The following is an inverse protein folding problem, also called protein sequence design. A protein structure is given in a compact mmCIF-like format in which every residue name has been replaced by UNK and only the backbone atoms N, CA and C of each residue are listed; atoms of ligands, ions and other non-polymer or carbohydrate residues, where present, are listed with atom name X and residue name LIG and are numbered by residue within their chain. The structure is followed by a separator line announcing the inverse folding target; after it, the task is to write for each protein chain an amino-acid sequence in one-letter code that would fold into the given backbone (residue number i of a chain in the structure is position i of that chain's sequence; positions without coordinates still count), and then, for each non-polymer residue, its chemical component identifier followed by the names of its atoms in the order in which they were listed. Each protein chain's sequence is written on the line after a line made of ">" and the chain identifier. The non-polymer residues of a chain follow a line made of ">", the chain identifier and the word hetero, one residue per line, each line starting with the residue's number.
data_IF_086026574868
#
_entry.id   IF_086026574868
#
_cell.length_a   1.000
_cell.length_b   1.000
_cell.length_c   1.000
_cell.angle_alpha   90.00
_cell.angle_beta   90.00
_cell.angle_gamma   90.00
#
_symmetry.space_group_name_H-M   'P 1'
#
loop_
_entity.id
_entity.type
_entity.pdbx_description
1 polymer ?
#
# COMPACT_ATOMS: atom_id res chain seq x y z
N UNK A 1 17.28 30.51 7.44
CA UNK A 1 16.41 30.37 6.40
C UNK A 1 17.14 28.38 5.95
N UNK A 2 16.01 27.74 5.90
CA UNK A 2 17.04 26.36 5.14
C UNK A 2 17.03 26.27 3.68
N UNK A 3 17.82 25.96 3.07
CA UNK A 3 17.79 26.15 1.87
C UNK A 3 16.92 24.87 1.04
N UNK A 4 16.22 25.06 0.38
CA UNK A 4 15.35 24.02 -0.70
C UNK A 4 15.71 22.75 -0.76
N UNK A 5 17.09 22.89 -1.64
CA UNK A 5 17.59 22.12 -1.68
C UNK A 5 18.25 21.01 -1.07
N UNK A 6 18.05 21.41 0.23
CA UNK A 6 19.07 20.60 1.64
C UNK A 6 17.73 19.95 2.01
N UNK A 7 16.80 20.46 1.90
CA UNK A 7 15.42 19.76 2.51
C UNK A 7 15.35 18.74 1.93
N UNK A 8 15.41 18.84 0.25
CA UNK A 8 14.59 17.84 -0.21
C UNK A 8 15.74 16.38 -0.37
N UNK A 9 17.26 16.74 -0.12
CA UNK A 9 18.00 15.31 0.48
C UNK A 9 17.98 14.98 1.32
N UNK A 10 17.75 15.69 2.57
CA UNK A 10 16.98 14.89 3.42
C UNK A 10 15.80 14.32 4.15
N UNK A 11 14.58 14.34 2.81
CA UNK A 11 13.35 14.02 2.97
C UNK A 11 13.26 12.28 2.71
N UNK A 12 14.37 11.68 2.56
CA UNK A 12 14.42 10.39 2.19
C UNK A 12 15.23 9.45 2.45
N UNK A 13 15.78 9.72 3.53
CA UNK A 13 16.92 8.53 3.67
C UNK A 13 15.96 7.28 4.23
N UNK A 14 16.41 6.67 3.87
CA UNK A 14 15.87 5.24 4.87
C UNK A 14 16.97 5.15 5.86
N UNK A 15 15.87 4.91 6.91
CA UNK A 15 16.85 4.24 8.40
C UNK A 15 17.37 3.33 8.03
N UNK A 16 17.93 2.84 8.71
CA UNK A 16 19.14 1.54 8.91
C UNK A 16 18.37 0.51 9.22
N UNK A 17 17.13 0.42 9.98
CA UNK A 17 15.96 -0.54 10.60
C UNK A 17 14.69 -0.13 9.82
N UNK A 18 14.14 -1.60 9.51
CA UNK A 18 12.74 -1.02 8.81
C UNK A 18 11.81 -2.40 9.39
N UNK A 19 10.51 -1.46 9.74
CA UNK A 19 9.52 -1.62 10.88
C UNK A 19 9.08 -3.42 10.28
N UNK A 20 8.85 -3.30 9.04
CA UNK A 20 8.14 -4.26 8.06
C UNK A 20 9.31 -5.96 8.49
N UNK A 21 10.73 -5.70 8.73
CA UNK A 21 11.51 -6.65 8.52
C UNK A 21 11.99 -6.67 10.03
N UNK A 22 12.28 -5.50 11.05
CA UNK A 22 12.96 -6.18 11.96
C UNK A 22 12.33 -7.01 13.15
N UNK A 23 13.18 -7.97 13.23
CA UNK A 23 12.97 -9.19 14.21
C UNK A 23 12.30 -9.20 15.63
N UNK A 24 11.93 -7.62 16.04
CA UNK A 24 11.38 -7.24 17.36
C UNK A 24 9.80 -6.93 17.09
N UNK A 25 9.86 -5.98 15.58
CA UNK A 25 8.45 -5.63 14.94
C UNK A 25 8.09 -6.42 14.37
N UNK A 26 8.50 -7.47 13.73
CA UNK A 26 7.73 -7.98 12.65
C UNK A 26 6.68 -9.20 13.03
N UNK A 27 6.56 -9.49 14.16
CA UNK A 27 5.46 -10.59 14.87
C UNK A 27 4.32 -9.23 15.47
N UNK A 28 4.61 -8.31 16.07
CA UNK A 28 4.13 -7.60 16.64
C UNK A 28 3.18 -6.74 15.11
N UNK A 29 3.73 -6.48 14.36
CA UNK A 29 3.13 -6.27 12.79
C UNK A 29 2.04 -7.14 12.11
N UNK A 30 2.07 -8.62 12.43
CA UNK A 30 1.70 -9.41 12.11
C UNK A 30 0.06 -9.16 12.82
N UNK A 31 0.56 -9.57 14.33
CA UNK A 31 -0.47 -9.52 15.19
C UNK A 31 -1.36 -7.81 14.63
N UNK A 32 -0.71 -7.19 14.52
CA UNK A 32 -2.04 -5.60 14.13
C UNK A 32 -2.37 -5.89 12.95
N UNK A 33 -1.84 -6.41 11.71
CA UNK A 33 -3.00 -7.00 10.85
C UNK A 33 -3.72 -7.68 10.84
N UNK A 34 -4.01 -8.70 11.65
CA UNK A 34 -4.74 -9.64 12.31
C UNK A 34 -5.94 -9.21 13.05
N UNK A 35 -5.52 -7.91 13.73
CA UNK A 35 -6.53 -7.37 14.94
C UNK A 35 -7.68 -6.18 13.78
N UNK A 36 -8.45 -7.09 13.28
CA UNK A 36 -9.38 -6.35 12.40
C UNK A 36 -10.15 -6.05 13.12
N UNK A 37 -10.16 -5.75 14.31
CA UNK A 37 -11.36 -4.74 15.04
C UNK A 37 -10.74 -3.35 15.39
N UNK A 38 -9.76 -2.97 14.98
CA UNK A 38 -8.87 -1.61 14.34
C UNK A 38 -8.71 -1.29 13.29
N UNK A 39 -8.70 -0.05 13.19
CA UNK A 39 -7.72 0.15 12.08
C UNK A 39 -6.36 0.92 12.23
N UNK A 40 -5.73 -0.74 12.08
CA UNK A 40 -4.58 0.03 12.59
C UNK A 40 -3.26 -0.32 11.68
N UNK A 41 -3.03 -1.98 11.40
CA UNK A 41 -2.42 -2.23 9.79
C UNK A 41 -3.19 -2.36 8.89
N UNK A 42 -4.44 -2.97 9.04
CA UNK A 42 -5.55 -3.28 8.21
C UNK A 42 -6.86 -2.86 8.59
N UNK A 43 -7.77 -2.52 7.68
CA UNK A 43 -9.08 -2.18 7.69
C UNK A 43 -9.49 -2.77 8.32
N UNK A 44 -10.63 -2.52 9.09
CA UNK A 44 -12.00 -3.31 10.17
C UNK A 44 -12.55 -4.11 9.44
N UNK A 45 -12.88 -5.35 9.76
CA UNK A 45 -13.56 -6.40 8.91
C UNK A 45 -14.46 -5.87 8.49
N UNK A 46 -15.47 -5.28 9.19
CA UNK A 46 -16.40 -5.02 8.24
C UNK A 46 -16.51 -4.11 6.82
N UNK A 47 -15.34 -2.98 7.00
CA UNK A 47 -14.72 -2.51 5.61
C UNK A 47 -13.77 -3.35 4.79
N UNK A 48 -13.57 -4.00 5.41
CA UNK A 48 -12.88 -5.25 4.24
C UNK A 48 -13.75 -5.87 3.49
N UNK A 49 -15.05 -6.51 3.83
CA UNK A 49 -15.97 -6.94 3.31
C UNK A 49 -16.83 -6.72 2.37
N UNK A 50 -16.85 -5.10 2.70
CA UNK A 50 -17.77 -3.88 1.94
C UNK A 50 -17.16 -3.69 0.95
N UNK A 51 -15.49 -3.73 0.74
CA UNK A 51 -14.71 -3.58 -0.36
C UNK A 51 -14.48 -4.67 -1.12
N UNK A 52 -14.45 -5.48 -0.39
CA UNK A 52 -14.11 -6.87 -1.32
C UNK A 52 -15.78 -7.28 -2.38
N UNK A 53 -16.81 -6.76 -1.53
CA UNK A 53 -18.29 -6.82 -1.96
C UNK A 53 -18.37 -5.95 -3.15
N UNK A 54 -17.68 -4.60 -2.75
CA UNK A 54 -18.32 -3.45 -3.64
C UNK A 54 -16.87 -3.74 -5.42
N UNK A 55 -15.66 -4.05 -5.00
CA UNK A 55 -14.83 -4.52 -5.95
C UNK A 55 -15.31 -5.51 -7.12
N UNK A 56 -15.90 -6.89 -6.47
CA UNK A 56 -16.64 -7.95 -6.79
C UNK A 56 -17.31 -7.93 -7.96
N UNK A 57 -18.84 -6.53 -7.31
CA UNK A 57 -19.40 -6.13 -8.09
C UNK A 57 -19.46 -5.39 -9.18
N UNK A 58 -18.62 -4.24 -9.18
CA UNK A 58 -17.73 -3.59 -10.40
C UNK A 58 -16.88 -4.81 -11.54
N UNK A 59 -15.77 -5.34 -10.84
CA UNK A 59 -15.23 -6.48 -11.66
C UNK A 59 -15.07 -8.11 -11.54
N UNK A 60 -16.27 -8.40 -11.76
CA UNK A 60 -16.29 -9.98 -11.55
C UNK A 60 -15.93 -10.81 -11.97
N UNK A 61 -15.77 -11.73 -11.27
CA UNK A 61 -14.72 -12.66 -11.50
C UNK A 61 -14.38 -13.54 -13.00
N UNK A 62 -15.77 -13.95 -13.42
CA UNK A 62 -16.15 -14.37 -14.28
C UNK A 62 -15.83 -13.35 -16.25
N UNK A 63 -15.69 -12.25 -15.67
CA UNK A 63 -14.89 -11.15 -16.65
C UNK A 63 -13.38 -10.54 -16.40
N UNK A 64 -12.65 -10.61 -15.18
CA UNK A 64 -12.04 -10.43 -14.51
C UNK A 64 -11.40 -11.43 -13.63
N UNK A 65 -11.05 -12.56 -14.29
CA UNK A 65 -10.29 -13.49 -13.02
C UNK A 65 -9.24 -13.66 -12.56
N UNK A 66 -8.31 -12.94 -13.07
CA UNK A 66 -6.81 -12.68 -12.04
C UNK A 66 -6.68 -11.48 -11.69
N UNK A 67 -6.19 -11.97 -10.24
CA UNK A 67 -6.16 -10.99 -9.72
C UNK A 67 -4.75 -10.63 -8.25
N UNK A 68 -4.27 -9.40 -9.24
CA UNK A 68 -2.64 -9.69 -8.57
C UNK A 68 -2.71 -8.60 -7.00
N UNK A 69 -2.45 -8.97 -6.03
CA UNK A 69 -2.32 -7.78 -4.80
C UNK A 69 -0.86 -7.50 -4.20
N UNK A 70 -0.64 -6.27 -4.33
CA UNK A 70 0.73 -6.00 -3.96
C UNK A 70 0.33 -5.61 -2.85
N UNK A 71 1.46 -5.82 -1.79
CA UNK A 71 1.56 -5.93 -0.41
C UNK A 71 0.19 -6.24 0.55
N UNK A 72 0.27 -8.04 0.13
CA UNK A 72 -0.90 -8.32 0.41
C UNK A 72 -0.68 -8.78 1.94
N UNK A 73 -0.06 -8.41 2.73
CA UNK A 73 0.22 -8.61 4.09
C UNK A 73 -0.02 -10.26 4.55
N UNK A 74 -0.60 -10.40 5.55
CA UNK A 74 -1.23 -11.93 6.14
C UNK A 74 -2.26 -12.55 5.31
N UNK A 75 -2.56 -11.65 3.97
CA UNK A 75 -3.66 -12.45 3.07
C UNK A 75 -4.96 -12.18 3.51
N UNK A 76 -5.43 -11.30 4.16
CA UNK A 76 -6.59 -10.79 4.73
C UNK A 76 -7.32 -10.41 3.26
N UNK A 77 -6.93 -9.91 2.50
CA UNK A 77 -7.46 -9.43 0.89
C UNK A 77 -7.75 -10.50 -0.05
N UNK A 78 -6.45 -11.14 -0.11
CA UNK A 78 -6.43 -12.35 -0.94
C UNK A 78 -7.33 -13.43 -0.71
N UNK A 79 -7.07 -13.74 0.44
CA UNK A 79 -8.17 -15.31 0.58
C UNK A 79 -9.94 -14.86 0.91
N UNK A 80 -10.01 -13.76 0.88
CA UNK A 80 -11.66 -13.18 0.49
C UNK A 80 -11.93 -13.26 -1.13
N UNK A 81 -10.51 -12.65 -1.97
CA UNK A 81 -10.69 -12.61 -3.53
C UNK A 81 -10.95 -13.68 -3.70
N UNK A 82 -9.85 -14.26 -3.05
CA UNK A 82 -9.87 -16.14 -3.65
C UNK A 82 -11.72 -17.01 -3.60
N UNK A 83 -12.10 -16.31 -2.22
CA UNK A 83 -13.72 -16.90 -1.94
C UNK A 83 -14.45 -16.57 -2.44
N UNK A 84 -14.46 -14.73 -3.36
CA UNK A 84 -15.12 -14.88 -4.59
C UNK A 84 -14.78 -15.31 -5.75
N UNK A 85 -13.86 -15.53 -6.47
CA UNK A 85 -13.96 -16.72 -7.56
C UNK A 85 -12.80 -16.66 -8.25
N UNK A 86 -11.68 -15.86 -7.73
CA UNK A 86 -10.84 -14.98 -8.51
C UNK A 86 -9.43 -15.81 -8.34
N UNK A 87 -8.80 -16.05 -9.30
CA UNK A 87 -7.53 -16.38 -9.22
C UNK A 87 -6.15 -15.89 -8.95
N UNK A 88 -6.06 -15.83 -7.47
CA UNK A 88 -5.56 -14.63 -6.41
C UNK A 88 -3.77 -15.07 -6.34
N UNK A 89 -3.03 -13.91 -6.69
CA UNK A 89 -2.28 -13.72 -7.07
C UNK A 89 -1.33 -12.70 -5.50
N UNK A 90 -0.79 -13.08 -4.19
CA UNK A 90 -0.92 -12.75 -3.80
C UNK A 90 1.14 -11.85 -3.02
N UNK A 91 1.29 -11.13 -3.25
CA UNK A 91 3.00 -10.10 -3.40
C UNK A 91 3.06 -9.65 -1.88
N UNK A 92 3.96 -9.79 -1.33
CA UNK A 92 4.50 -9.14 -0.07
C UNK A 92 6.36 -9.40 0.31
N UNK A 93 6.82 -8.36 0.88
CA UNK A 93 8.38 -9.15 1.17
C UNK A 93 8.22 -9.71 2.65
N UNK A 94 7.73 -9.03 3.83
CA UNK A 94 7.44 -9.68 5.04
C UNK A 94 7.58 -11.17 4.56
N UNK A 95 8.87 -11.97 4.97
CA UNK A 95 8.65 -13.39 5.03
C UNK A 95 7.77 -13.82 6.31
N UNK A 96 7.33 -13.42 7.56
CA UNK A 96 6.45 -13.36 8.35
C UNK A 96 5.15 -13.56 7.98
N UNK A 97 4.34 -12.38 7.09
CA UNK A 97 3.23 -12.06 6.93
C UNK A 97 2.63 -13.54 5.74
N UNK A 98 3.76 -13.45 4.57
CA UNK A 98 3.87 -14.51 3.79
C UNK A 98 3.18 -15.95 3.81
N UNK A 99 4.43 -15.89 5.61
CA UNK A 99 4.22 -17.24 5.83
C UNK A 99 2.71 -17.96 6.32
N UNK A 100 2.46 -16.70 7.26
CA UNK A 100 0.90 -16.73 7.55
C UNK A 100 0.47 -17.02 6.77
N UNK A 101 0.15 -16.27 5.71
CA UNK A 101 -0.59 -16.15 5.15
C UNK A 101 -0.78 -17.53 3.74
N UNK A 102 0.52 -18.14 3.35
CA UNK A 102 0.24 -20.04 3.09
C UNK A 102 -0.27 -20.70 3.88
N UNK A 103 0.00 -20.18 5.06
CA UNK A 103 -0.47 -21.59 6.17
C UNK A 103 -2.13 -21.55 5.89
N UNK A 104 -2.20 -19.86 6.55
CA UNK A 104 -3.90 -19.95 6.68
C UNK A 104 -4.79 -20.28 5.44
N UNK A 105 -4.54 -19.74 3.73
CA UNK A 105 -4.57 -20.43 2.53
C UNK A 105 -5.47 -21.74 2.84
N UNK A 106 -3.37 -22.83 3.37
CA UNK A 106 -3.90 -24.30 3.45
C UNK A 106 -5.20 -24.49 3.81
N UNK A 107 -4.47 -24.03 5.31
CA UNK A 107 -6.35 -24.52 6.74
C UNK A 107 -7.71 -23.87 5.77
N UNK A 108 -8.06 -23.20 4.85
CA UNK A 108 -8.83 -23.01 4.64
C UNK A 108 -9.29 -24.17 3.02
N UNK A 109 -8.18 -24.55 2.59
CA UNK A 109 -8.44 -24.78 1.20
C UNK A 109 -8.59 -24.28 -0.03
N UNK A 110 -8.02 -23.34 0.29
CA UNK A 110 -7.66 -21.62 -0.92
C UNK A 110 -6.43 -21.82 -1.82
N UNK A 111 -7.04 -21.68 -3.13
CA UNK A 111 -5.86 -21.92 -3.77
C UNK A 111 -5.12 -20.68 -4.21
N UNK A 112 -3.98 -20.40 -3.57
CA UNK A 112 -3.75 -18.46 -3.71
C UNK A 112 -2.22 -18.99 -4.03
N UNK A 113 -1.41 -18.21 -4.83
CA UNK A 113 0.00 -17.78 -5.08
C UNK A 113 0.58 -16.65 -4.42
N UNK A 114 1.67 -17.34 -3.51
CA UNK A 114 2.32 -16.47 -2.65
C UNK A 114 3.45 -16.23 -3.09
N UNK A 115 4.16 -14.72 -3.26
CA UNK A 115 5.62 -14.41 -3.37
C UNK A 115 5.84 -13.48 -2.38
N UNK A 116 7.14 -14.11 -1.72
CA UNK A 116 8.13 -13.11 -0.97
C UNK A 116 8.61 -12.29 -1.91
N UNK A 117 8.37 -11.01 -1.84
CA UNK A 117 9.15 -10.24 -2.89
C UNK A 117 8.74 -9.07 -2.67
N UNK A 118 9.61 -7.87 -2.82
CA UNK A 118 9.83 -6.25 -2.96
C UNK A 118 8.94 -5.83 -4.30
N UNK A 119 7.41 -5.48 -4.00
CA UNK A 119 6.98 -5.62 -5.58
C UNK A 119 7.79 -4.48 -6.27
N UNK A 120 8.26 -3.43 -5.85
CA UNK A 120 8.96 -2.36 -6.53
C UNK A 120 10.21 -2.89 -7.27
N UNK A 121 10.52 -4.27 -7.26
CA UNK A 121 11.74 -4.42 -7.91
C UNK A 121 11.21 -5.75 -8.84
N UNK A 122 10.02 -6.36 -8.56
CA UNK A 122 9.26 -7.15 -9.02
C UNK A 122 9.40 -7.26 -10.53
N UNK A 123 9.45 -8.13 -11.15
CA UNK A 123 9.44 -8.78 -12.82
C UNK A 123 8.69 -9.45 -13.02
N UNK A 124 7.04 -9.29 -13.91
CA UNK A 124 6.27 -9.90 -14.06
C UNK A 124 6.26 -10.55 -15.46
N UNK A 125 5.75 -11.89 -15.91
CA UNK A 125 5.77 -11.93 -17.40
C UNK A 125 4.20 -12.60 -17.43
N UNK A 126 3.48 -12.65 -16.26
CA UNK A 126 1.76 -12.76 -16.47
C UNK A 126 1.22 -11.27 -16.31
N UNK A 127 0.21 -11.57 -17.02
CA UNK A 127 -0.82 -10.33 -16.75
C UNK A 127 -2.12 -10.67 -16.10
N UNK A 128 -2.42 -9.62 -15.30
CA UNK A 128 -3.63 -9.76 -15.00
C UNK A 128 -4.64 -8.97 -14.99
N UNK A 129 -6.35 -8.86 -14.70
CA UNK A 129 -6.65 -8.39 -15.00
C UNK A 129 -7.37 -7.39 -13.90
N UNK A 130 -6.81 -7.67 -12.78
CA UNK A 130 -7.21 -6.59 -11.32
C UNK A 130 -5.73 -6.64 -10.97
N UNK A 131 -5.37 -5.89 -10.41
CA UNK A 131 -4.17 -5.52 -9.38
C UNK A 131 -4.47 -4.54 -8.66
N UNK A 132 -4.75 -4.73 -7.37
CA UNK A 132 -4.47 -3.88 -5.82
C UNK A 132 -3.37 -3.57 -5.20
N UNK A 133 -3.59 -2.71 -4.66
CA UNK A 133 -2.30 -2.06 -3.72
C UNK A 133 -3.27 -1.34 -2.21
N UNK A 134 -3.70 -2.10 -1.16
CA UNK A 134 -4.61 -1.46 -0.48
C UNK A 134 -4.02 -1.21 0.63
N UNK A 135 -4.69 -0.08 1.59
CA UNK A 135 -4.42 0.49 2.36
C UNK A 135 -2.93 1.79 2.64
N UNK A 136 -3.07 2.62 1.52
CA UNK A 136 -2.48 3.44 1.27
C UNK A 136 -0.95 3.58 0.87
N UNK A 137 -0.80 2.40 0.10
CA UNK A 137 0.67 2.02 0.68
C UNK A 137 1.60 2.77 -0.61
N UNK A 138 0.93 2.65 -1.30
CA UNK A 138 1.70 3.88 -2.39
C UNK A 138 1.80 5.53 -2.00
N UNK A 139 1.59 5.68 -0.86
CA UNK A 139 2.12 7.03 -0.49
C UNK A 139 3.37 6.85 0.03
N UNK A 140 3.92 5.53 0.52
CA UNK A 140 5.24 5.38 1.51
C UNK A 140 6.22 5.49 0.54
N UNK A 141 6.07 4.88 -1.30
CA UNK A 141 7.00 4.87 -1.74
C UNK A 141 8.02 6.28 -2.63
N UNK A 142 8.85 6.15 -2.85
CA UNK A 142 9.64 7.73 -3.65
C UNK A 142 8.75 7.82 -4.75
N UNK A 143 8.79 8.93 -5.26
CA UNK A 143 8.15 9.84 -6.18
C UNK A 143 8.85 8.76 -7.45
N UNK A 144 9.99 8.72 -7.47
CA UNK A 144 10.92 7.15 -8.45
C UNK A 144 10.14 6.09 -8.50
N UNK A 145 10.11 5.59 -7.23
CA UNK A 145 9.41 4.46 -7.08
C UNK A 145 8.06 4.22 -7.30
N UNK A 146 7.49 5.31 -7.15
CA UNK A 146 5.61 5.67 -7.41
C UNK A 146 5.84 5.21 -9.02
N UNK A 147 6.69 6.25 -9.72
CA UNK A 147 6.47 6.24 -11.16
C UNK A 147 7.02 4.94 -12.23
N UNK A 148 8.07 4.35 -11.43
CA UNK A 148 8.64 2.67 -11.75
C UNK A 148 7.04 1.65 -11.67
N UNK A 149 6.71 1.61 -10.16
CA UNK A 149 5.61 0.80 -9.93
C UNK A 149 4.80 1.26 -10.93
N UNK A 150 4.46 2.46 -11.09
CA UNK A 150 2.94 2.51 -12.24
C UNK A 150 3.33 1.92 -13.75
N UNK A 151 4.56 2.43 -14.05
CA UNK A 151 4.91 1.88 -15.56
C UNK A 151 4.86 0.27 -15.29
N UNK A 152 5.10 -0.71 -14.27
CA UNK A 152 5.27 -1.74 -14.18
C UNK A 152 4.15 -2.53 -14.17
N UNK A 153 3.06 -1.77 -13.28
CA UNK A 153 1.41 -2.30 -13.31
C UNK A 153 1.07 -2.38 -14.21
N UNK A 154 1.13 -0.99 -14.82
CA UNK A 154 0.36 -1.30 -16.49
C UNK A 154 0.96 -1.94 -17.36
N UNK A 155 2.04 -2.28 -17.53
CA UNK A 155 3.03 -3.71 -18.62
C UNK A 155 1.96 -4.88 -18.44
N UNK A 156 1.95 -5.43 -16.78
CA UNK A 156 0.87 -6.34 -16.25
C UNK A 156 -0.23 -6.53 -16.23
N UNK A 157 -1.13 -5.30 -16.42
CA UNK A 157 -2.23 -5.14 -17.04
C UNK A 157 -3.10 -5.77 -18.04
N UNK A 158 -3.81 -6.90 -18.27
CA UNK A 158 -4.22 -7.41 -19.64
C UNK A 158 -5.09 -5.66 -20.15
N UNK A 159 -5.14 -5.68 -21.22
CA UNK A 159 -6.10 -5.03 -21.98
C UNK A 159 -7.33 -4.42 -21.17
N UNK A 160 -8.15 -3.60 -20.89
CA UNK A 160 -9.29 -3.44 -20.08
C UNK A 160 -8.98 -3.69 -18.57
N UNK A 161 -7.56 -4.01 -18.16
CA UNK A 161 -7.40 -4.04 -16.65
C UNK A 161 -7.54 -2.92 -16.01
N UNK A 162 -7.75 -3.48 -14.81
CA UNK A 162 -7.61 -1.94 -13.80
C UNK A 162 -7.02 -2.26 -12.74
N UNK A 163 -5.96 -1.38 -12.26
CA UNK A 163 -5.45 -0.90 -11.10
C UNK A 163 -6.18 -0.12 -10.25
N UNK A 164 -6.28 -0.69 -8.70
CA UNK A 164 -7.63 -0.38 -7.56
C UNK A 164 -6.04 -0.11 -6.55
N UNK A 165 -6.01 1.09 -6.02
CA UNK A 165 -5.68 1.32 -4.83
C UNK A 165 -5.99 2.78 -4.13
N UNK A 166 -5.69 2.69 -2.35
CA UNK A 166 -6.13 4.15 -2.06
C UNK A 166 -5.07 5.03 -1.67
N UNK A 167 -4.96 5.81 -1.50
CA UNK A 167 -4.06 7.09 -1.10
C UNK A 167 -4.67 7.85 0.58
N UNK A 168 -3.97 8.40 1.03
CA UNK A 168 -3.82 9.72 2.17
C UNK A 168 -4.36 10.63 1.66
N UNK A 169 -5.09 11.96 1.43
CA UNK A 169 -5.59 13.15 0.80
C UNK A 169 -4.42 14.11 1.88
N UNK A 170 -4.27 15.44 1.26
CA UNK A 170 -3.85 16.41 2.34
C UNK A 170 -4.56 16.72 3.75
N UNK A 171 -5.62 17.05 3.50
CA UNK A 171 -6.68 16.51 5.12
C UNK A 171 -6.33 15.43 6.04
N UNK A 172 -5.65 14.55 5.71
CA UNK A 172 -5.45 13.49 6.63
C UNK A 172 -4.35 14.17 7.90
N UNK A 173 -3.62 15.05 7.13
CA UNK A 173 -2.82 16.39 8.47
C UNK A 173 -3.24 17.95 9.02
N UNK A 174 -4.77 18.06 8.51
CA UNK A 174 -5.06 18.90 9.24
C UNK A 174 -5.04 19.39 10.20
N UNK A 175 -4.68 20.32 10.70
CA UNK A 175 -4.58 20.81 12.14
C UNK A 175 -3.29 19.72 13.13
N UNK A 176 -2.91 18.89 12.02
CA UNK A 176 -1.98 17.99 13.25
C UNK A 176 -0.41 18.94 12.93
N UNK A 177 -0.30 19.19 14.50
CA UNK A 177 1.24 19.75 14.77
C UNK A 177 2.32 18.99 14.29
N UNK A 178 3.58 19.34 13.61
CA UNK A 178 4.91 18.90 14.07
C UNK A 178 5.14 18.41 15.78
N UNK A 179 5.52 17.63 16.42
CA UNK A 179 5.78 16.90 17.28
C UNK A 179 6.79 16.20 17.71
N UNK A 180 7.00 16.46 19.27
CA UNK A 180 8.37 15.32 19.44
C UNK A 180 7.57 14.67 20.60
N UNK A 181 7.19 13.50 21.11
CA UNK A 181 6.46 12.69 21.97
C UNK A 181 7.53 11.77 22.46
N UNK A 182 7.22 11.31 23.55
CA UNK A 182 8.42 9.89 23.86
C UNK A 182 7.52 9.36 25.14
N UNK A 183 7.47 7.73 25.08
CA UNK A 183 6.99 7.15 26.18
C UNK A 183 7.52 5.91 26.60
N UNK A 184 7.66 4.99 27.48
CA UNK A 184 8.33 3.73 28.73
C UNK A 184 7.46 3.02 27.73
N UNK A 185 7.37 1.77 27.73
CA UNK A 185 6.81 0.44 27.62
C UNK A 185 8.26 -0.47 28.31
N UNK A 186 7.03 -1.37 29.18
CA UNK A 186 8.25 -2.84 29.59
C UNK A 186 7.71 -3.97 28.97
N UNK A 187 6.80 -3.86 27.62
CA UNK A 187 6.83 -4.89 26.99
C UNK A 187 5.63 -4.40 25.66
N UNK A 188 6.08 -3.54 25.06
CA UNK A 188 5.54 -2.51 23.74
C UNK A 188 6.03 -3.61 22.48
N UNK A 189 5.43 -2.63 21.25
CA UNK A 189 5.64 -2.25 19.68
C UNK A 189 7.03 -2.86 19.73
N UNK A 190 7.76 -2.24 20.37
CA UNK A 190 8.96 -1.74 19.73
C UNK A 190 10.00 -2.68 19.90
N UNK A 191 10.13 -3.37 21.47
CA UNK A 191 10.56 -4.21 21.83
C UNK A 191 10.28 -5.23 22.95
N UNK A 192 10.68 -6.30 23.28
CA UNK A 192 9.75 -7.65 24.26
C UNK A 192 10.51 -6.92 25.12
N UNK A 193 10.82 -5.70 25.70
CA UNK A 193 11.37 -5.55 27.47
C UNK A 193 11.26 -3.76 27.31
N UNK A 194 11.45 -3.52 28.32
CA UNK A 194 11.64 -1.89 28.35
C UNK A 194 12.32 -1.26 27.46
N UNK A 195 12.04 -0.10 27.15
CA UNK A 195 11.71 0.35 25.63
C UNK A 195 11.63 1.71 26.08
N UNK A 196 12.47 2.75 26.04
CA UNK A 196 12.26 4.38 25.63
C UNK A 196 12.06 4.41 24.22
N UNK A 197 10.37 5.05 23.70
CA UNK A 197 9.98 5.52 22.46
C UNK A 197 10.32 6.80 22.48
N UNK A 198 11.01 7.42 20.98
CA UNK A 198 10.81 8.93 20.76
C UNK A 198 10.17 8.53 19.71
N UNK A 199 9.29 9.61 19.50
CA UNK A 199 7.74 9.55 18.36
C UNK A 199 8.68 10.96 17.68
N UNK A 200 9.11 11.67 17.01
CA UNK A 200 8.94 12.77 16.06
C UNK A 200 7.94 12.51 14.77
N UNK A 201 7.01 13.75 14.80
CA UNK A 201 6.35 14.04 13.54
C UNK A 201 7.12 15.53 12.75
N UNK A 202 7.19 15.52 11.34
CA UNK A 202 8.15 15.94 10.75
C UNK A 202 7.26 16.11 9.31
N UNK A 203 6.77 17.64 9.22
CA UNK A 203 5.83 17.93 8.07
C UNK A 203 6.58 18.53 6.86
N UNK A 204 6.51 18.73 5.86
CA UNK A 204 6.92 18.74 4.45
C UNK A 204 5.65 19.35 3.93
N UNK A 205 5.47 20.41 3.99
CA UNK A 205 4.44 20.95 3.09
C UNK A 205 4.13 21.07 1.46
N UNK A 206 5.52 21.53 1.14
CA UNK A 206 6.07 21.61 -0.09
C UNK A 206 5.55 20.70 -0.65
N UNK A 207 6.12 19.68 0.09
CA UNK A 207 5.68 18.39 -1.10
C UNK A 207 4.52 17.31 -0.23
N UNK A 208 3.63 18.13 0.55
CA UNK A 208 2.52 17.06 0.73
C UNK A 208 3.12 15.88 1.86
N UNK A 209 4.09 16.06 1.96
CA UNK A 209 5.38 14.90 2.77
C UNK A 209 5.51 14.76 4.52
N UNK A 210 4.84 13.54 5.10
CA UNK A 210 5.12 13.66 6.34
C UNK A 210 6.31 12.21 7.15
N UNK A 211 7.03 12.71 7.21
CA UNK A 211 7.90 11.63 8.07
C UNK A 211 7.50 11.74 9.78
N UNK A 212 7.09 10.38 9.90
CA UNK A 212 7.29 9.31 11.46
C UNK A 212 8.37 9.57 11.88
N UNK A 213 9.14 9.67 13.10
CA UNK A 213 10.48 9.20 13.17
C UNK A 213 10.07 8.27 14.60
N UNK A 214 10.57 7.81 14.52
CA UNK A 214 10.65 6.21 15.68
C UNK A 214 11.99 6.25 15.95
N UNK A 215 12.79 6.20 17.41
CA UNK A 215 13.49 5.83 17.86
C UNK A 215 13.32 5.21 19.18
N UNK A 216 13.59 3.73 18.93
CA UNK A 216 13.48 2.71 20.35
C UNK A 216 14.53 2.26 20.93
N UNK A 217 14.92 2.46 22.21
CA UNK A 217 16.03 2.80 22.83
C UNK A 217 15.51 1.71 23.93
N UNK A 218 16.44 0.59 24.19
CA UNK A 218 16.27 -0.33 24.89
C UNK A 218 18.16 -0.44 25.68
N UNK A 219 18.06 -1.21 27.03
CA UNK A 219 19.55 -1.33 27.55
C UNK A 219 20.63 -1.69 26.43
N UNK A 220 20.38 -2.74 25.95
CA UNK A 220 21.86 -2.97 24.59
C UNK A 220 21.18 -2.59 23.34
N UNK A 221 20.51 -1.98 23.06
CA UNK A 221 20.45 -1.34 21.34
C UNK A 221 19.38 0.00 21.34
N UNK A 222 19.78 0.85 20.06
CA UNK A 222 18.83 2.28 19.66
C UNK A 222 19.00 1.49 18.19
N UNK A 223 17.23 1.46 18.06
CA UNK A 223 17.07 0.95 16.37
C UNK A 223 15.88 2.75 15.96
N UNK A 224 16.26 2.79 14.61
CA UNK A 224 15.51 4.22 13.99
C UNK A 224 14.88 3.71 13.15
N UNK A 225 13.53 4.00 13.21
CA UNK A 225 12.73 3.78 11.55
C UNK A 225 11.72 5.34 11.45
N UNK A 226 11.90 5.30 10.26
CA UNK A 226 11.24 5.92 9.18
C UNK A 226 10.17 5.94 8.60
N UNK A 227 9.32 6.02 8.47
CA UNK A 227 7.97 5.65 7.93
C UNK A 227 7.30 7.11 7.52
N UNK A 228 7.74 7.18 6.13
CA UNK A 228 7.61 8.31 5.36
C UNK A 228 5.63 7.90 4.23
N UNK A 229 5.29 9.41 4.56
CA UNK A 229 3.71 9.45 4.01
C UNK A 229 3.64 10.41 3.48
N UNK A 230 3.06 10.18 2.03
CA UNK A 230 2.76 11.65 0.97
C UNK A 230 1.66 11.02 0.67
N UNK A 231 0.92 12.27 0.80
CA UNK A 231 -0.52 12.57 0.64
C UNK A 231 -0.79 12.90 -0.69
N UNK A 232 -1.68 12.84 -1.49
CA UNK A 232 -1.82 13.09 -2.62
C UNK A 232 -3.39 14.00 -2.92
N UNK A 233 -3.21 15.22 -4.04
CA UNK A 233 -4.27 15.65 -4.75
C UNK A 233 -4.84 14.75 -5.76
N UNK A 234 -5.95 15.26 -5.93
CA UNK A 234 -6.77 14.19 -6.91
C UNK A 234 -6.06 14.67 -8.59
N UNK A 235 -5.61 16.03 -8.91
CA UNK A 235 -4.75 16.33 -9.69
C UNK A 235 -3.57 15.69 -10.17
N UNK A 236 -2.53 15.95 -9.07
CA UNK A 236 -1.43 15.03 -9.03
C UNK A 236 -1.53 13.19 -9.67
N UNK A 237 -2.65 13.05 -8.70
CA UNK A 237 -3.22 11.37 -9.55
C UNK A 237 -3.10 11.40 -10.36
N UNK A 238 -4.15 12.22 -11.16
CA UNK A 238 -4.98 12.12 -12.22
C UNK A 238 -3.48 12.35 -13.14
N UNK A 239 -2.59 13.15 -12.96
CA UNK A 239 -1.42 13.25 -14.36
C UNK A 239 -0.85 12.01 -14.02
N UNK A 240 -0.53 11.72 -12.93
CA UNK A 240 0.96 10.38 -12.79
C UNK A 240 -0.02 9.27 -13.53
N UNK A 241 -1.11 8.89 -13.13
CA UNK A 241 -1.75 7.89 -13.88
C UNK A 241 -1.98 8.27 -15.24
N UNK A 242 -2.08 8.97 -16.07
CA UNK A 242 -2.28 9.54 -17.19
C UNK A 242 -1.40 9.46 -18.00
N UNK A 243 0.17 10.06 -17.38
CA UNK A 243 1.04 9.79 -17.69
C UNK A 243 2.11 8.19 -18.18
N UNK A 244 1.66 7.29 -16.97
CA UNK A 244 1.49 5.89 -16.92
C UNK A 244 0.88 5.34 -17.85
N UNK A 245 0.16 6.41 -18.88
CA UNK A 245 -1.06 5.47 -20.14
C UNK A 245 -2.42 5.12 -19.37
N UNK A 246 -3.20 5.25 -18.37
CA UNK A 246 -3.92 5.25 -18.11
C UNK A 246 -5.00 5.84 -18.88
N UNK A 247 -6.52 5.71 -19.19
CA UNK A 247 -7.07 6.17 -19.72
C UNK A 247 -8.60 6.87 -19.25
N UNK A 248 -9.09 5.62 -18.38
CA UNK A 248 -10.00 5.71 -17.76
C UNK A 248 -9.76 5.59 -15.83
N UNK A 249 -10.09 7.15 -15.40
CA UNK A 249 -9.65 7.16 -13.89
C UNK A 249 -10.64 7.38 -13.53
N UNK A 250 -11.64 6.57 -12.24
CA UNK A 250 -12.44 6.94 -11.60
C UNK A 250 -11.85 7.00 -9.90
N UNK A 251 -12.34 7.98 -9.22
CA UNK A 251 -12.10 8.66 -7.93
C UNK A 251 -13.34 8.25 -7.12
N UNK A 252 -12.95 7.72 -5.75
CA UNK A 252 -13.95 7.26 -4.69
C UNK A 252 -13.72 7.83 -3.23
N UNK A 253 -13.99 7.98 -2.45
CA UNK A 253 -13.43 8.07 -1.17
C UNK A 253 -13.00 7.24 -0.13
N UNK A 254 -13.56 6.17 -0.82
CA UNK A 254 -12.71 4.64 -0.22
C UNK A 254 -13.07 3.54 -1.32
N UNK A 255 -12.63 2.69 -0.64
CA UNK A 255 -12.63 0.87 -1.19
C UNK A 255 -14.12 -0.04 -1.12
N UNK A 256 -15.09 0.81 -0.44
CA UNK A 256 -16.23 0.54 -0.73
C UNK A 256 -17.13 1.23 -1.86
N UNK A 257 -16.30 2.28 -2.69
CA UNK A 257 -17.10 2.66 -3.91
C UNK A 257 -17.89 4.40 -3.19
N UNK A 258 -17.83 4.39 -2.07
CA UNK A 258 -18.50 5.84 -1.76
C UNK A 258 -17.89 6.89 -2.72
N UNK A 259 -18.99 8.17 -2.53
CA UNK A 259 -18.73 9.36 -3.32
C UNK A 259 -17.38 9.83 -2.76
N UNK A 260 -16.49 10.40 -3.13
CA UNK A 260 -15.66 11.98 -2.64
C UNK A 260 -16.73 13.09 -2.09
N UNK A 261 -16.26 13.08 -1.03
CA UNK A 261 -16.67 14.38 0.02
C UNK A 261 -15.36 15.41 -0.16
N UNK A 262 -16.06 16.14 0.56
CA UNK A 262 -14.77 17.70 0.89
C UNK A 262 -14.04 17.40 1.90
N UNK A 263 -14.30 16.58 2.95
CA UNK A 263 -13.49 16.33 4.16
C UNK A 263 -13.19 14.81 4.12
N UNK A 264 -12.60 13.97 3.23
CA UNK A 264 -12.37 13.05 2.98
C UNK A 264 -10.80 13.15 3.64
N UNK A 265 -10.08 11.75 4.24
CA UNK A 265 -9.08 11.46 4.81
C UNK A 265 -8.17 10.55 3.57
N UNK A 266 -8.69 10.02 3.10
CA UNK A 266 -8.69 8.72 1.86
C UNK A 266 -9.25 8.98 0.59
N UNK A 267 -8.50 8.83 -0.78
CA UNK A 267 -9.00 8.46 -1.68
C UNK A 267 -8.46 7.23 -2.27
N UNK A 268 -9.89 6.28 -2.84
CA UNK A 268 -9.60 5.21 -3.78
C UNK A 268 -9.60 5.74 -4.85
N UNK A 269 -9.02 5.15 -5.97
CA UNK A 269 -8.65 5.57 -7.45
C UNK A 269 -8.71 3.77 -8.25
N UNK A 270 -9.54 4.29 -9.09
CA UNK A 270 -9.97 2.82 -10.47
C UNK A 270 -9.32 3.55 -11.67
N UNK A 271 -8.05 2.87 -12.04
CA UNK A 271 -7.60 3.48 -13.33
C UNK A 271 -7.62 2.33 -14.38
N UNK A 272 -8.43 2.67 -15.42
CA UNK A 272 -8.27 1.20 -16.59
C UNK A 272 -7.53 1.38 -17.64
N UNK A 273 -6.83 0.17 -17.84
CA UNK A 273 -5.82 0.41 -19.16
C UNK A 273 -6.80 0.29 -20.34
N UNK A 274 -6.41 1.04 -21.49
CA UNK A 274 -7.30 1.28 -22.68
C UNK A 274 -7.28 -0.43 -23.47
N UNK A 275 -7.94 -0.41 -24.17
CA UNK A 275 -8.69 -1.77 -24.92
C UNK A 275 -7.34 -1.34 -26.26
N UNK A 276 -6.45 -2.46 -26.04
CA UNK A 276 -5.32 -2.46 -27.91
C UNK A 276 -5.94 -2.34 -29.07
N UNK A 277 -6.33 -1.15 -29.51
CA UNK A 277 -6.87 -1.49 -30.86
C UNK A 277 -6.10 -3.04 -31.77
N UNK A 278 -6.65 -3.52 -32.34
CA UNK A 278 -5.56 -4.18 -33.07
C UNK A 278 -5.02 -3.89 -34.73
N UNK A 279 -4.92 -2.82 -34.49
CA UNK A 279 -4.68 -1.57 -35.64
C UNK A 279 -3.01 -1.51 -36.03
N UNK A 280 -2.36 -1.53 -35.18
CA UNK A 280 -0.64 -1.67 -35.20
C UNK A 280 -0.05 -2.47 -35.33
N UNK A 281 -0.61 -3.81 -36.25
CA UNK A 281 -0.06 -4.84 -36.88
C UNK A 281 0.04 -4.82 -38.15
N UNK A 282 0.75 -4.07 -39.05
CA UNK A 282 0.70 -4.05 -40.53
C UNK A 282 0.86 -2.57 -40.97
N UNK A 283 2.77 -2.13 -41.00
CA UNK A 283 3.10 -1.71 -42.05
C UNK A 283 4.26 -1.51 -41.99
N UNK A 284 4.58 -1.95 -42.21
CA UNK A 284 6.42 -2.36 -42.61
C UNK A 284 6.31 -3.48 -43.42
N UNK A 285 5.90 -2.89 -45.35
CA UNK A 285 6.34 -3.91 -46.42
C UNK A 285 7.71 -4.01 -46.81
#
# INVERSE_FOLDING_TARGET
>A
VRSSAASVVYKRQTSKDNIWSDPHTVKRMLKAHLDTTEDSATRRIETVEKAIDWISRQFPAERYPTLLDLGCGPGVYTERFCKKGYAVTGVDFSEHSITYAMHSARQQQLSIHYLCADYTQLHMNSRFHIITLIYCDFGVLSAVDRKKLLASVYSWLQPEGVLLFDVFLPSRYDGVPESKTWEITEDGFWADERCLTLHDVFRYEEDNTVLNRYIAITEDDIRQFHVWEHTFTKAELQEALQEAGFTSIAFFRDMNGNPCGDYDQTMCIAACKSRTNATDIGSDG
#
